data_IF_939557447044
#
_entry.id   IF_939557447044
#
_cell.length_a   1.000
_cell.length_b   1.000
_cell.length_c   1.000
_cell.angle_alpha   90.00
_cell.angle_beta   90.00
_cell.angle_gamma   90.00
#
_symmetry.space_group_name_H-M   'P 1'
#
loop_
_entity.id
_entity.type
_entity.pdbx_description
1 polymer ?
#
# COMPACT_ATOMS: atom_id res chain seq x y z
N UNK A 1 -18.37 -12.26 1.02
CA UNK A 1 -17.69 -11.18 1.91
C UNK A 1 -16.17 -11.39 1.89
N UNK A 2 -15.66 -10.06 2.36
CA UNK A 2 -14.16 -10.25 2.50
C UNK A 2 -13.78 -9.58 3.93
N UNK A 3 -13.03 -10.19 5.17
CA UNK A 3 -12.55 -9.79 5.96
C UNK A 3 -11.42 -8.73 5.96
N UNK A 4 -11.21 -7.60 5.65
CA UNK A 4 -10.17 -7.11 5.42
C UNK A 4 -9.30 -6.67 6.96
N UNK A 5 -8.51 -7.58 7.43
CA UNK A 5 -7.48 -7.29 8.33
C UNK A 5 -6.10 -6.29 8.56
N UNK A 6 -7.02 -5.03 8.78
CA UNK A 6 -6.70 -3.66 8.36
C UNK A 6 -5.89 -2.83 9.20
N UNK A 7 -5.10 -1.90 9.02
CA UNK A 7 -4.92 -0.92 10.05
C UNK A 7 -4.59 0.31 8.82
N UNK A 8 -4.81 1.75 9.46
CA UNK A 8 -4.56 2.62 8.29
C UNK A 8 -3.18 3.25 8.08
N UNK A 9 -2.58 2.09 7.20
CA UNK A 9 -1.17 2.62 6.78
C UNK A 9 -1.32 2.35 5.06
N UNK A 10 -0.56 2.87 4.90
CA UNK A 10 -0.33 2.94 2.90
C UNK A 10 -0.83 1.72 2.14
N UNK A 11 0.14 0.34 3.06
CA UNK A 11 -0.52 -0.84 2.77
C UNK A 11 -1.85 -0.67 2.49
N UNK A 12 -2.17 -0.98 3.98
CA UNK A 12 -3.55 -1.30 4.11
C UNK A 12 -4.55 -0.71 2.88
N UNK A 13 -4.05 0.93 2.65
CA UNK A 13 -4.95 1.67 1.68
C UNK A 13 -5.27 1.37 0.47
N UNK A 14 -4.23 0.48 0.22
CA UNK A 14 -4.12 0.06 -1.23
C UNK A 14 -5.49 -0.88 -1.33
N UNK A 15 -5.66 -1.96 -0.69
CA UNK A 15 -6.96 -3.07 -0.57
C UNK A 15 -8.11 -2.14 -0.42
N UNK A 16 -8.23 -0.84 0.39
CA UNK A 16 -9.92 -0.63 0.67
C UNK A 16 -9.88 0.27 -0.61
N UNK A 17 -8.84 1.17 -1.32
CA UNK A 17 -9.02 1.52 -2.39
C UNK A 17 -9.73 0.64 -3.42
N UNK A 18 -9.52 -0.97 -3.61
CA UNK A 18 -9.81 -1.50 -4.45
C UNK A 18 -11.25 -1.74 -3.67
N UNK A 19 -11.33 -2.35 -2.98
CA UNK A 19 -12.75 -2.68 -2.77
C UNK A 19 -13.95 -1.26 -2.64
N UNK A 20 -12.98 -0.50 -2.64
CA UNK A 20 -14.47 0.77 -2.51
C UNK A 20 -14.54 0.95 -4.25
N UNK A 21 -13.57 0.71 -5.51
CA UNK A 21 -13.32 1.01 -6.52
C UNK A 21 -14.26 -0.37 -7.16
N UNK A 22 -14.38 -1.24 -6.70
CA UNK A 22 -14.59 -2.38 -7.28
C UNK A 22 -16.25 -2.96 -6.94
N UNK A 23 -16.84 -1.97 -5.77
CA UNK A 23 -17.89 -2.19 -4.46
C UNK A 23 -18.19 -3.76 -3.92
N UNK A 24 -16.88 -4.43 -4.14
CA UNK A 24 -17.33 -5.47 -3.44
C UNK A 24 -17.40 -5.83 -1.67
N UNK A 25 -18.57 -6.48 -1.45
CA UNK A 25 -18.70 -6.40 0.19
C UNK A 25 -17.75 -6.57 0.92
N UNK A 26 -17.20 -5.79 1.77
CA UNK A 26 -15.75 -6.48 2.85
C UNK A 26 -16.37 -5.59 4.41
N UNK A 27 -15.76 -6.25 5.31
CA UNK A 27 -15.91 -6.20 6.69
C UNK A 27 -14.17 -5.63 7.03
N UNK A 28 -14.32 -4.32 7.83
CA UNK A 28 -12.87 -4.07 8.21
C UNK A 28 -12.93 -4.84 9.35
N UNK A 29 -11.68 -5.61 9.94
CA UNK A 29 -11.25 -6.08 11.11
C UNK A 29 -10.01 -5.60 11.32
N UNK A 30 -9.94 -4.68 12.55
CA UNK A 30 -8.59 -4.14 12.91
C UNK A 30 -7.75 -4.83 13.45
N UNK A 31 -6.27 -4.28 13.26
CA UNK A 31 -5.34 -4.85 13.50
C UNK A 31 -4.02 -4.23 14.50
N UNK A 32 -4.37 -3.36 15.79
CA UNK A 32 -3.76 -2.43 15.60
C UNK A 32 -2.01 -2.81 15.82
N UNK A 33 -1.22 -2.08 15.08
CA UNK A 33 0.58 -2.39 14.80
C UNK A 33 1.02 -2.17 16.05
N UNK A 34 0.80 -0.57 16.40
CA UNK A 34 1.49 -0.46 17.44
C UNK A 34 1.08 -0.57 18.70
N UNK A 35 0.34 -1.84 18.95
CA UNK A 35 -0.07 -2.92 20.01
C UNK A 35 0.73 -3.89 19.93
N UNK A 36 0.75 -4.17 18.97
CA UNK A 36 1.27 -5.62 18.70
C UNK A 36 0.18 -6.80 18.30
N UNK A 37 -0.59 -6.31 17.74
CA UNK A 37 -1.88 -7.49 17.63
C UNK A 37 -1.47 -8.05 16.46
N UNK A 38 -0.83 -7.79 15.30
CA UNK A 38 0.10 -8.22 14.35
C UNK A 38 0.93 -9.61 14.75
N UNK A 39 1.25 -10.26 15.71
CA UNK A 39 2.10 -11.01 16.49
C UNK A 39 0.59 -12.09 17.28
N UNK A 40 -0.22 -12.08 17.49
CA UNK A 40 -1.67 -12.60 17.81
C UNK A 40 -1.37 -13.85 16.91
N UNK A 41 -1.68 -15.08 17.24
CA UNK A 41 -1.76 -16.28 17.03
C UNK A 41 -2.52 -16.29 15.61
N UNK A 42 -3.84 -16.13 16.07
CA UNK A 42 -5.11 -16.10 14.82
C UNK A 42 -4.80 -15.04 13.39
N UNK A 43 -3.81 -13.83 14.01
CA UNK A 43 -3.47 -13.41 12.83
C UNK A 43 -2.23 -13.93 12.35
N UNK A 44 -1.30 -14.73 12.80
CA UNK A 44 -0.05 -15.38 11.90
C UNK A 44 -0.47 -16.50 11.37
N UNK A 45 -1.63 -16.62 11.38
CA UNK A 45 -2.30 -18.38 10.73
C UNK A 45 -2.61 -17.70 9.40
N UNK A 46 -2.98 -16.27 9.23
CA UNK A 46 -3.55 -15.74 7.81
C UNK A 46 -2.11 -14.95 7.33
N UNK A 47 -1.45 -14.35 8.35
CA UNK A 47 -0.47 -14.00 7.75
C UNK A 47 1.22 -13.86 8.72
N UNK A 48 1.70 -15.09 8.12
CA UNK A 48 2.71 -15.29 8.99
C UNK A 48 4.13 -14.74 8.61
N UNK A 49 3.88 -13.75 8.11
CA UNK A 49 5.07 -12.50 8.37
C UNK A 49 4.71 -11.53 8.74
N UNK A 50 4.10 -11.60 10.21
CA UNK A 50 2.68 -10.35 10.85
C UNK A 50 2.93 -8.95 10.09
N UNK A 51 2.26 -9.08 9.62
CA UNK A 51 2.39 -7.61 8.53
C UNK A 51 1.17 -7.64 8.19
N UNK A 52 0.25 -6.17 8.12
CA UNK A 52 -1.07 -6.22 7.30
C UNK A 52 -0.96 -5.23 6.38
N UNK A 53 -1.70 -5.58 5.24
CA UNK A 53 -2.97 -5.81 5.55
C UNK A 53 -3.08 -6.97 5.04
N UNK A 54 -3.83 -8.24 5.29
CA UNK A 54 -4.69 -9.31 5.18
C UNK A 54 -5.99 -9.93 4.70
N UNK A 55 -6.21 -10.60 3.66
CA UNK A 55 -8.01 -10.90 3.97
C UNK A 55 -8.34 -12.41 4.09
N UNK A 56 -9.52 -12.48 4.66
CA UNK A 56 -9.86 -13.46 4.25
C UNK A 56 -11.35 -13.43 3.60
N UNK A 57 -10.79 -14.36 2.31
CA UNK A 57 -12.34 -14.34 1.33
C UNK A 57 -13.19 -15.34 1.84
N UNK A 58 -14.46 -15.59 2.32
CA UNK A 58 -15.51 -16.25 2.76
C UNK A 58 -16.40 -16.68 1.41
N UNK A 59 -16.17 -16.76 -0.12
CA UNK A 59 -16.46 -16.87 -0.91
C UNK A 59 -15.75 -17.02 -2.04
N UNK A 60 -14.41 -17.86 -2.45
CA UNK A 60 -13.38 -17.83 -3.40
C UNK A 60 -14.36 -18.02 -4.43
N UNK A 61 -13.48 -17.80 -5.47
CA UNK A 61 -14.02 -18.33 -7.04
C UNK A 61 -14.12 -19.85 -7.18
N UNK A 62 -13.87 -20.50 -6.72
CA UNK A 62 -13.20 -22.13 -6.87
C UNK A 62 -14.56 -22.54 -5.94
N UNK A 63 -15.48 -21.78 -5.44
CA UNK A 63 -16.52 -22.56 -4.46
C UNK A 63 -15.80 -23.11 -2.94
N UNK A 64 -14.61 -23.41 -3.24
CA UNK A 64 -13.79 -24.30 -2.05
C UNK A 64 -14.25 -23.56 -0.22
N UNK A 65 -13.35 -23.27 0.62
CA UNK A 65 -13.36 -23.18 1.67
C UNK A 65 -12.97 -22.14 1.74
N UNK A 66 -13.44 -20.50 2.83
CA UNK A 66 -12.54 -19.74 2.74
C UNK A 66 -11.62 -19.91 2.64
N UNK A 67 -10.76 -18.13 2.01
CA UNK A 67 -8.96 -18.34 1.48
C UNK A 67 -8.33 -17.18 2.14
N UNK A 68 -7.33 -17.30 2.89
CA UNK A 68 -6.73 -16.20 3.40
C UNK A 68 -5.50 -15.96 2.37
N UNK A 69 -5.37 -14.54 2.04
CA UNK A 69 -4.69 -14.17 1.56
C UNK A 69 -3.45 -12.77 2.24
N UNK A 70 -2.01 -13.01 2.02
CA UNK A 70 -1.58 -12.13 2.78
C UNK A 70 -0.11 -11.00 1.48
N UNK A 71 0.38 -10.42 1.74
CA UNK A 71 0.99 -9.47 0.68
C UNK A 71 0.02 -8.31 0.05
N UNK A 72 0.34 -7.09 0.32
CA UNK A 72 -0.84 -6.10 -0.27
C UNK A 72 -0.94 -6.10 -1.84
N UNK A 73 0.09 -6.85 -2.41
CA UNK A 73 0.42 -7.15 -3.80
C UNK A 73 0.04 -8.18 -4.24
N UNK A 74 0.02 -9.43 -3.71
CA UNK A 74 -0.86 -10.50 -3.95
C UNK A 74 -2.41 -10.40 -3.89
N UNK A 75 -2.84 -9.63 -3.04
CA UNK A 75 -4.02 -8.85 -2.22
C UNK A 75 -4.66 -8.70 -3.32
N UNK A 76 -4.02 -7.53 -4.15
CA UNK A 76 -4.48 -7.01 -5.32
C UNK A 76 -4.85 -8.05 -6.93
N UNK A 77 -3.87 -8.80 -6.98
CA UNK A 77 -3.28 -9.82 -7.87
C UNK A 77 -5.35 -10.89 -7.76
N UNK A 78 -5.30 -11.32 -6.39
CA UNK A 78 -6.28 -11.78 -6.47
C UNK A 78 -7.34 -11.49 -6.44
N UNK A 79 -7.97 -9.85 -5.42
CA UNK A 79 -9.09 -9.36 -5.86
C UNK A 79 -9.10 -9.05 -7.65
N UNK A 80 -8.19 -8.36 -8.26
CA UNK A 80 -8.20 -8.32 -9.79
C UNK A 80 -8.56 -9.80 -10.26
N UNK A 81 -8.33 -10.73 -10.01
CA UNK A 81 -9.00 -11.93 -10.69
C UNK A 81 -10.16 -12.48 -10.60
N UNK A 82 -10.65 -12.35 -9.03
CA UNK A 82 -12.00 -12.31 -8.47
C UNK A 82 -13.09 -11.17 -9.19
N UNK A 83 -12.85 -10.46 -9.61
CA UNK A 83 -13.64 -9.00 -9.67
C UNK A 83 -14.05 -9.22 -11.78
N UNK A 84 -12.85 -9.40 -12.35
CA UNK A 84 -12.33 -9.66 -13.65
C UNK A 84 -11.86 -7.42 -13.78
N UNK A 85 -11.47 -6.79 -12.98
CA UNK A 85 -11.41 -5.24 -12.89
C UNK A 85 -9.92 -4.80 -12.44
N UNK A 86 -9.62 -4.11 -13.03
CA UNK A 86 -8.49 -3.27 -13.13
C UNK A 86 -7.17 -4.07 -12.89
N UNK A 87 -7.19 -5.36 -14.07
CA UNK A 87 -6.06 -5.85 -14.75
C UNK A 87 -6.80 -6.46 -15.95
N UNK A 88 -5.77 -5.66 -16.73
CA UNK A 88 -5.98 -6.29 -18.23
C UNK A 88 -6.00 -7.83 -18.44
N UNK A 89 -6.86 -8.64 -19.50
CA UNK A 89 -6.91 -9.93 -19.32
C UNK A 89 -5.95 -10.35 -20.83
N UNK A 90 -5.47 -9.43 -21.40
CA UNK A 90 -4.69 -9.66 -22.74
C UNK A 90 -3.49 -9.35 -22.00
N UNK A 91 -2.15 -10.91 -22.15
CA UNK A 91 -1.36 -10.84 -22.15
C UNK A 91 -0.33 -9.94 -21.40
N UNK A 92 0.00 -9.31 -22.97
CA UNK A 92 0.91 -8.29 -23.14
C UNK A 92 0.67 -6.84 -21.96
N UNK A 93 -0.64 -6.55 -21.86
CA UNK A 93 -0.86 -6.10 -20.78
C UNK A 93 -0.94 -6.27 -19.30
N UNK A 94 -1.33 -7.38 -18.93
CA UNK A 94 -1.35 -8.38 -17.90
C UNK A 94 0.25 -8.27 -17.31
N UNK A 95 1.19 -8.09 -18.20
CA UNK A 95 2.73 -8.14 -17.82
C UNK A 95 3.29 -6.70 -17.41
N UNK A 96 2.47 -5.95 -18.09
CA UNK A 96 3.00 -4.03 -17.62
C UNK A 96 2.23 -3.97 -16.74
N UNK A 97 1.04 -4.29 -16.07
CA UNK A 97 0.23 -4.33 -14.78
C UNK A 97 1.14 -4.89 -14.11
N UNK A 98 1.78 -6.16 -14.05
CA UNK A 98 2.55 -7.01 -12.96
C UNK A 98 3.81 -6.05 -12.90
N UNK A 99 4.38 -5.98 -13.90
CA UNK A 99 6.11 -5.14 -13.53
C UNK A 99 5.99 -4.00 -13.12
N UNK A 100 4.58 -3.21 -12.94
CA UNK A 100 4.60 -1.68 -11.96
C UNK A 100 3.95 -2.32 -10.65
N UNK A 101 3.36 -3.49 -10.60
CA UNK A 101 3.17 -3.42 -9.49
C UNK A 101 4.38 -3.88 -8.36
N UNK A 102 5.10 -5.01 -8.91
CA UNK A 102 6.72 -5.97 -8.19
C UNK A 102 7.54 -4.54 -8.28
N UNK A 103 7.39 -3.80 -8.99
CA UNK A 103 8.32 -2.41 -8.67
C UNK A 103 7.71 -1.48 -7.39
N UNK A 104 6.46 -1.42 -7.69
CA UNK A 104 6.06 -0.77 -6.44
C UNK A 104 5.98 -1.46 -4.97
N UNK A 105 5.93 -3.04 -4.87
CA UNK A 105 6.51 -4.02 -3.86
C UNK A 105 7.79 -4.17 -3.58
N UNK A 106 9.07 -4.57 -5.14
CA UNK A 106 9.99 -4.49 -4.44
C UNK A 106 10.93 -2.95 -4.20
N UNK A 107 10.17 -2.10 -4.24
CA UNK A 107 11.04 -0.82 -4.73
C UNK A 107 10.50 0.37 -4.28
N UNK A 108 9.66 0.96 -5.12
CA UNK A 108 8.83 2.12 -4.27
C UNK A 108 8.58 1.93 -2.70
N UNK A 109 7.64 1.21 -2.32
CA UNK A 109 6.81 1.38 -1.07
C UNK A 109 8.00 1.01 -0.33
N UNK A 110 9.12 0.10 -0.09
CA UNK A 110 10.06 -0.21 0.87
C UNK A 110 10.90 0.99 1.09
N UNK A 111 11.74 1.41 -0.12
CA UNK A 111 12.34 2.76 -0.28
C UNK A 111 11.47 4.20 0.31
N UNK A 112 10.39 4.25 0.00
CA UNK A 112 9.75 5.68 0.27
C UNK A 112 9.56 5.52 2.25
N UNK A 113 9.48 4.22 2.16
CA UNK A 113 9.13 4.37 3.62
C UNK A 113 10.17 4.10 4.49
N UNK A 114 11.85 3.98 3.70
CA UNK A 114 12.72 4.81 4.68
C UNK A 114 13.15 5.79 4.71
N UNK A 115 12.53 6.00 3.91
CA UNK A 115 13.14 7.57 3.33
C UNK A 115 11.98 8.25 4.42
N UNK A 116 10.65 7.62 4.92
CA UNK A 116 9.70 8.85 5.43
C UNK A 116 10.24 8.27 7.43
N UNK A 117 10.83 6.92 7.39
CA UNK A 117 11.34 6.41 8.82
C UNK A 117 12.43 7.23 9.24
N UNK A 118 13.38 7.59 8.45
CA UNK A 118 14.58 8.52 9.08
C UNK A 118 14.29 9.80 9.20
N UNK A 119 13.27 10.37 8.17
CA UNK A 119 12.95 11.82 7.98
C UNK A 119 12.21 11.76 9.91
N UNK A 120 11.26 11.05 9.65
CA UNK A 120 9.74 11.16 10.79
C UNK A 120 10.03 10.38 11.60
N UNK A 121 10.35 9.11 12.03
CA UNK A 121 10.09 8.18 13.04
C UNK A 121 11.30 7.98 13.48
N UNK A 122 12.74 7.92 12.98
CA UNK A 122 13.78 7.99 13.67
C UNK A 122 13.98 8.83 14.96
N UNK A 123 14.36 8.08 16.23
CA UNK A 123 14.63 9.06 17.26
C UNK A 123 15.75 10.08 17.31
N UNK A 124 16.75 8.99 16.58
CA UNK A 124 18.50 9.69 15.85
C UNK A 124 18.40 10.09 14.85
N UNK A 125 18.62 11.58 14.58
CA UNK A 125 18.25 11.83 13.04
C UNK A 125 20.14 11.35 12.50
N UNK A 126 20.39 10.38 11.62
CA UNK A 126 21.29 9.96 10.87
C UNK A 126 21.62 10.63 9.48
N UNK A 127 21.89 12.00 9.19
CA UNK A 127 22.42 12.70 8.17
C UNK A 127 22.37 11.77 7.00
N UNK A 128 23.55 11.05 6.63
CA UNK A 128 23.86 10.34 5.96
C UNK A 128 22.58 8.92 5.29
N UNK A 129 21.70 8.64 6.03
CA UNK A 129 20.53 7.93 5.90
C UNK A 129 19.28 8.63 5.44
N UNK A 130 19.15 9.44 5.73
CA UNK A 130 18.25 10.85 5.62
C UNK A 130 18.47 11.48 3.98
N UNK A 131 19.79 11.54 3.87
CA UNK A 131 20.01 11.83 2.65
C UNK A 131 19.81 10.77 1.49
N UNK A 132 20.49 9.62 2.24
CA UNK A 132 20.49 8.39 0.68
C UNK A 132 19.00 7.74 0.71
N UNK A 133 18.21 7.94 1.57
CA UNK A 133 16.40 7.45 1.20
C UNK A 133 16.21 8.42 0.92
N UNK A 134 16.14 9.93 0.92
CA UNK A 134 15.83 11.07 0.12
C UNK A 134 16.12 11.25 -1.16
N UNK A 135 17.44 10.91 -1.27
CA UNK A 135 17.72 11.16 -2.88
C UNK A 135 17.63 9.56 -3.99
N UNK A 136 16.98 8.64 -3.35
CA UNK A 136 16.03 7.46 -3.53
C UNK A 136 14.79 7.54 -3.64
N UNK A 137 13.95 8.32 -2.95
CA UNK A 137 12.54 8.61 -2.98
C UNK A 137 12.82 9.35 -4.08
N UNK A 138 13.40 10.65 -4.10
CA UNK A 138 13.26 11.52 -5.53
C UNK A 138 14.06 10.95 -6.77
N UNK A 139 14.66 9.76 -6.54
CA UNK A 139 14.40 9.33 -7.74
C UNK A 139 13.50 8.78 -8.37
N UNK A 140 12.55 8.14 -7.47
CA UNK A 140 11.75 6.85 -7.48
C UNK A 140 10.57 7.91 -8.16
N UNK A 141 10.23 9.15 -7.38
CA UNK A 141 9.53 9.89 -7.99
C UNK A 141 9.48 10.14 -9.79
N UNK A 142 10.84 10.64 -9.55
CA UNK A 142 11.79 10.73 -11.35
C UNK A 142 11.19 9.53 -12.08
N UNK A 143 11.05 8.06 -11.94
CA UNK A 143 10.44 7.33 -12.75
C UNK A 143 8.99 7.49 -13.25
N UNK A 144 8.10 7.88 -11.91
CA UNK A 144 6.99 7.65 -12.28
C UNK A 144 6.73 8.89 -13.36
N UNK A 145 7.23 9.72 -12.72
CA UNK A 145 7.03 10.93 -13.66
C UNK A 145 7.45 11.02 -15.21
N UNK A 146 8.74 10.70 -15.46
CA UNK A 146 9.15 10.73 -16.86
C UNK A 146 7.93 8.90 -17.32
N UNK A 147 7.45 7.99 -16.37
CA UNK A 147 6.54 7.05 -17.09
C UNK A 147 5.07 6.99 -17.24
N UNK A 148 4.46 8.42 -16.54
CA UNK A 148 3.60 9.18 -16.66
C UNK A 148 3.19 10.37 -17.86
N UNK A 149 4.38 10.19 -18.79
CA UNK A 149 4.57 11.34 -19.41
C UNK A 149 3.58 10.92 -21.03
N UNK A 150 2.86 12.19 -20.87
CA UNK A 150 1.63 12.00 -21.82
C UNK A 150 0.77 9.86 -21.69
N UNK A 151 0.76 10.00 -20.60
CA UNK A 151 -0.27 9.17 -19.73
C UNK A 151 -1.22 9.41 -18.61
N UNK A 152 -2.51 8.61 -18.81
CA UNK A 152 -3.05 9.04 -17.81
C UNK A 152 -3.04 7.87 -16.11
N UNK A 153 -2.87 6.60 -17.25
CA UNK A 153 -2.82 6.33 -15.60
C UNK A 153 -1.03 5.05 -15.82
N UNK A 154 -0.39 4.75 -14.79
CA UNK A 154 0.39 3.83 -14.96
C UNK A 154 1.29 2.66 -15.67
N UNK A 155 0.13 1.91 -16.14
CA UNK A 155 -0.04 0.95 -17.58
C UNK A 155 -0.95 1.05 -18.14
N UNK A 156 -1.21 2.64 -18.71
CA UNK A 156 -2.05 2.42 -19.63
C UNK A 156 -3.67 3.05 -19.19
N UNK A 157 -4.17 2.26 -18.76
CA UNK A 157 -5.87 2.09 -18.08
C UNK A 157 -5.55 2.21 -16.66
N UNK A 158 -6.13 2.36 -16.39
CA UNK A 158 -6.45 2.65 -14.37
C UNK A 158 -6.24 0.98 -13.97
N UNK A 159 -5.12 1.05 -12.89
CA UNK A 159 -5.03 -0.32 -12.78
C UNK A 159 -4.84 -0.78 -11.14
N UNK A 160 -4.64 -2.02 -10.54
CA UNK A 160 -3.73 -2.09 -9.44
C UNK A 160 -2.52 -1.95 -9.01
N UNK A 161 -2.15 -1.35 -10.18
CA UNK A 161 -0.42 -0.76 -10.50
C UNK A 161 -0.65 0.54 -10.07
N UNK A 162 -1.81 1.62 -10.54
CA UNK A 162 -1.76 2.93 -9.70
C UNK A 162 -2.68 3.00 -8.37
N UNK A 163 -3.41 1.76 -7.78
CA UNK A 163 -3.78 1.46 -6.90
C UNK A 163 -2.45 1.65 -6.14
N UNK A 164 -1.55 0.46 -5.97
CA UNK A 164 -0.59 0.11 -4.86
C UNK A 164 0.38 1.07 -4.79
N UNK A 165 0.41 2.01 -5.74
CA UNK A 165 1.43 3.34 -5.80
C UNK A 165 1.23 4.80 -4.92
N UNK A 166 -0.21 4.85 -5.55
CA UNK A 166 -0.99 6.18 -4.89
C UNK A 166 -0.85 6.70 -3.24
N UNK A 167 -1.29 5.08 -2.97
CA UNK A 167 -1.13 5.49 -0.99
C UNK A 167 0.44 5.91 -0.31
N UNK A 168 1.29 5.43 -1.35
CA UNK A 168 2.63 5.85 -0.86
C UNK A 168 3.26 7.14 -1.10
N UNK A 169 2.56 7.59 -2.08
CA UNK A 169 3.05 9.33 -2.37
C UNK A 169 2.98 10.34 -1.00
N UNK A 170 3.87 10.31 -0.21
CA UNK A 170 3.71 11.49 0.53
C UNK A 170 5.15 12.06 1.05
N UNK A 171 4.76 12.86 -0.14
CA UNK A 171 6.04 13.99 -0.67
C UNK A 171 6.60 14.84 1.00
N UNK A 172 5.41 15.51 1.65
CA UNK A 172 6.42 16.11 2.94
C UNK A 172 7.48 15.11 3.68
N UNK A 173 6.75 14.01 4.01
CA UNK A 173 7.10 13.42 4.74
C UNK A 173 8.07 12.21 4.52
N UNK A 174 8.57 12.82 3.00
CA UNK A 174 9.41 11.83 2.16
C UNK A 174 10.44 12.71 1.96
N UNK A 175 10.78 14.04 1.86
CA UNK A 175 11.37 15.33 1.42
C UNK A 175 11.42 15.70 0.26
N UNK A 176 10.48 15.16 -0.79
CA UNK A 176 10.52 15.85 -2.20
C UNK A 176 9.27 16.81 -2.38
N UNK A 177 9.89 17.31 -3.22
CA UNK A 177 8.94 18.75 -3.75
C UNK A 177 8.01 18.09 -4.94
N UNK A 178 6.99 18.01 -5.05
CA UNK A 178 6.00 17.06 -5.93
C UNK A 178 5.70 18.33 -7.04
N UNK A 179 6.08 19.47 -6.86
CA UNK A 179 6.65 20.36 -8.23
C UNK A 179 7.78 20.02 -8.84
N UNK A 180 8.24 19.42 -8.52
CA UNK A 180 9.70 19.42 -9.37
C UNK A 180 8.80 17.99 -10.84
N UNK A 181 7.64 17.39 -10.15
CA UNK A 181 7.56 16.11 -10.90
C UNK A 181 5.57 16.13 -11.42
N UNK A 182 5.84 17.18 -12.98
CA UNK A 182 4.68 17.55 -13.40
C UNK A 182 3.41 16.64 -13.80
N UNK A 183 4.09 15.43 -14.48
CA UNK A 183 3.43 14.63 -14.62
C UNK A 183 2.46 13.74 -13.59
N UNK A 184 3.52 13.18 -12.49
CA UNK A 184 3.48 12.43 -11.09
C UNK A 184 2.11 13.88 -10.73
N UNK A 185 2.32 14.54 -10.78
CA UNK A 185 1.40 15.66 -10.29
C UNK A 185 0.15 16.12 -10.26
N UNK A 186 0.23 15.48 -11.74
CA UNK A 186 -1.48 15.30 -13.01
C UNK A 186 -1.91 13.99 -12.20
N UNK A 187 -1.28 13.19 -12.57
CA UNK A 187 -1.95 11.81 -11.79
C UNK A 187 -2.09 11.63 -10.36
N UNK A 188 -1.33 12.49 -10.17
CA UNK A 188 -1.99 11.92 -8.50
C UNK A 188 -2.67 12.78 -7.92
N UNK A 189 -3.36 14.13 -8.60
CA UNK A 189 -4.11 14.97 -8.54
C UNK A 189 -5.62 13.98 -9.29
N UNK A 190 -5.48 13.54 -10.35
CA UNK A 190 -6.85 12.90 -11.08
C UNK A 190 -6.86 11.54 -10.15
N UNK A 191 -6.25 10.72 -8.95
CA UNK A 191 -6.26 9.86 -8.55
C UNK A 191 -7.29 9.74 -7.14
N UNK A 192 -6.65 11.65 -6.92
CA UNK A 192 -7.12 11.89 -6.00
C UNK A 192 -8.53 12.75 -5.66
N UNK A 193 -8.67 12.63 -6.81
CA UNK A 193 -10.11 13.24 -7.33
C UNK A 193 -11.30 11.88 -7.46
N UNK A 194 -10.57 10.71 -7.55
CA UNK A 194 -11.60 9.58 -7.70
C UNK A 194 -12.78 9.32 -6.56
N UNK A 195 -13.94 9.30 -6.93
CA UNK A 195 -14.51 9.20 -5.43
C UNK A 195 -14.43 7.45 -4.36
N UNK A 196 -14.15 7.06 -5.43
CA UNK A 196 -13.81 5.64 -4.42
C UNK A 196 -12.47 5.31 -4.16
N UNK A 197 -11.42 6.26 -4.93
CA UNK A 197 -10.15 6.76 -3.68
C UNK A 197 -10.22 7.29 -2.61
N UNK A 198 -10.68 8.20 -2.68
CA UNK A 198 -11.36 9.35 -1.45
C UNK A 198 -11.78 8.55 -0.10
N UNK A 199 -12.83 7.68 -0.40
CA UNK A 199 -13.77 6.85 0.61
C UNK A 199 -12.58 5.63 0.95
N UNK A 200 -11.76 4.85 -0.09
CA UNK A 200 -10.80 3.85 0.58
C UNK A 200 -9.89 4.65 1.27
N UNK A 201 -9.11 5.91 0.73
CA UNK A 201 -8.25 6.68 1.95
C UNK A 201 -8.80 7.28 3.36
N UNK A 202 -10.57 7.03 3.75
CA UNK A 202 -11.01 7.31 4.80
C UNK A 202 -11.29 6.40 5.29
N UNK A 203 -11.11 4.68 5.06
CA UNK A 203 -11.26 3.85 5.72
C UNK A 203 -10.60 3.91 6.86
N UNK A 204 -11.05 3.33 7.78
CA UNK A 204 -10.43 3.60 9.59
C UNK A 204 -10.11 4.60 9.92
N UNK A 205 -10.08 5.40 9.19
CA UNK A 205 -9.85 7.19 9.85
C UNK A 205 -10.21 7.41 11.35
N UNK A 206 -11.02 6.55 12.33
CA UNK A 206 -11.60 6.40 13.21
C UNK A 206 -10.37 5.59 13.94
N UNK A 207 -9.54 4.97 13.62
CA UNK A 207 -8.42 4.11 13.93
C UNK A 207 -7.06 5.03 14.37
N UNK A 208 -7.16 5.81 13.39
CA UNK A 208 -6.03 6.74 13.62
C UNK A 208 -5.68 7.16 15.51
N UNK A 209 -4.96 6.72 16.29
CA UNK A 209 -4.08 7.35 17.01
C UNK A 209 -3.31 8.84 16.70
N UNK A 210 -3.85 9.81 17.77
CA UNK A 210 -2.40 10.79 18.02
C UNK A 210 -0.85 10.42 17.87
N UNK A 211 -0.69 10.63 16.93
CA UNK A 211 1.08 10.12 17.58
C UNK A 211 1.27 8.93 17.67
N UNK A 212 2.93 8.67 17.59
CA UNK A 212 3.82 7.63 17.80
C UNK A 212 3.82 7.57 19.55
N UNK A 213 3.81 6.78 20.34
CA UNK A 213 3.93 6.75 21.31
C UNK A 213 5.31 5.56 21.71
N UNK A 214 6.28 5.58 23.11
CA UNK A 214 7.01 4.36 22.81
C UNK A 214 6.95 3.13 22.59
N UNK A 215 5.70 2.52 23.38
CA UNK A 215 5.22 1.28 23.28
C UNK A 215 5.33 1.04 21.59
N UNK A 216 4.72 1.95 21.10
CA UNK A 216 3.70 1.43 19.45
C UNK A 216 5.52 1.45 18.69
N UNK A 217 6.77 2.60 19.34
CA UNK A 217 7.66 3.02 18.37
C UNK A 217 8.97 1.06 18.73
N UNK A 218 8.89 0.90 20.17
CA UNK A 218 9.11 -0.49 20.63
C UNK A 218 8.77 -1.37 19.62
N UNK A 219 7.26 -1.74 19.80
CA UNK A 219 6.80 -2.26 18.97
C UNK A 219 7.12 -2.86 17.24
N UNK A 220 7.04 -1.60 16.70
CA UNK A 220 7.28 -1.34 15.46
C UNK A 220 8.95 -1.46 15.11
N UNK A 221 9.57 -0.85 15.54
CA UNK A 221 11.24 -0.90 15.12
C UNK A 221 11.93 -1.52 15.67
N UNK A 222 11.29 -2.15 16.73
CA UNK A 222 12.53 -3.26 17.94
C UNK A 222 11.96 -4.72 17.88
N UNK A 223 11.43 -5.06 16.56
CA UNK A 223 11.39 -6.46 16.20
C UNK A 223 12.70 -7.03 16.04
N UNK A 224 12.67 -8.18 16.73
CA UNK A 224 14.36 -9.45 16.31
C UNK A 224 13.18 -10.97 16.11
N UNK A 225 14.02 -11.63 15.49
CA UNK A 225 13.62 -13.17 15.12
C UNK A 225 13.17 -13.36 16.79
N UNK A 226 12.15 -14.19 17.04
CA UNK A 226 11.89 -15.00 17.99
C UNK A 226 12.56 -16.22 17.96
N UNK A 227 13.70 -16.43 18.99
CA UNK A 227 14.20 -17.66 19.02
C UNK A 227 13.21 -19.11 19.30
#
# INVERSE_FOLDING_TARGET
MIDLHFWPTPNGKKISIFLEETGLPYRVVPVNIGRGEQFRPEFLAISPNNRMPAIVDHAPLDAGPPISVFESGAILLYLADKTGQMMPKALRGRVEVTEWLMWQMGGLGPMLGQAHHFRSYAKEKLPYAIERYTNEAHRLYGVLDKRLAGRDYIAGDYSIADIACFPWLLPDGQGVDMAEFPHLAAWHARMSARPAVQRGMNVGADLRTAGMDDQARAVLFGQRALK
#
